data_IF_144194408166
#
_entry.id   IF_144194408166
#
_cell.length_a   1.000
_cell.length_b   1.000
_cell.length_c   1.000
_cell.angle_alpha   90.00
_cell.angle_beta   90.00
_cell.angle_gamma   90.00
#
_symmetry.space_group_name_H-M   'P 1'
#
loop_
_entity.id
_entity.type
_entity.pdbx_description
1 polymer ?
#
# COMPACT_ATOMS: atom_id res chain seq x y z
N UNK A 1 -8.37 12.91 -7.21
CA UNK A 1 -8.30 11.01 -7.50
C UNK A 1 -7.02 10.91 -8.29
N UNK A 2 -5.91 10.41 -7.22
CA UNK A 2 -4.76 9.93 -7.98
C UNK A 2 -4.60 8.52 -7.62
N UNK A 3 -4.24 7.39 -9.27
CA UNK A 3 -4.82 6.29 -9.12
C UNK A 3 -3.49 5.51 -9.76
N UNK A 4 -2.81 4.43 -9.22
CA UNK A 4 -1.48 3.68 -9.84
C UNK A 4 -1.48 2.54 -9.27
N UNK A 5 -0.76 1.96 -10.29
CA UNK A 5 -0.59 0.98 -10.17
C UNK A 5 0.73 0.05 -9.46
N UNK A 6 0.74 -0.61 -8.69
CA UNK A 6 1.57 -1.10 -8.18
C UNK A 6 1.60 -2.42 -8.32
N UNK A 7 3.51 -3.07 -7.58
CA UNK A 7 3.36 -4.39 -7.19
C UNK A 7 3.90 -4.86 -6.20
N UNK A 8 3.57 -5.74 -5.55
CA UNK A 8 3.84 -5.93 -4.32
C UNK A 8 5.60 -6.90 -4.32
N UNK A 9 6.92 -6.22 -4.23
CA UNK A 9 7.93 -6.49 -4.70
C UNK A 9 9.00 -7.33 -3.72
N UNK A 10 8.70 -7.07 -1.90
CA UNK A 10 9.30 -8.07 -1.54
C UNK A 10 9.06 -9.14 -1.17
N UNK A 11 9.53 -10.47 -0.64
CA UNK A 11 9.26 -12.12 -0.84
C UNK A 11 8.83 -12.05 -0.03
N UNK A 12 8.13 -11.53 1.24
CA UNK A 12 7.13 -12.01 2.24
C UNK A 12 5.57 -11.17 1.70
N UNK A 13 5.68 -10.72 1.05
CA UNK A 13 4.67 -9.86 0.65
C UNK A 13 4.01 -9.23 1.48
N UNK A 14 2.47 -8.97 1.74
CA UNK A 14 1.93 -7.75 2.60
C UNK A 14 1.51 -8.87 3.99
N UNK A 15 2.73 -8.76 5.06
CA UNK A 15 2.14 -8.99 6.01
C UNK A 15 2.11 -8.29 7.63
N UNK A 16 2.01 -8.54 8.69
CA UNK A 16 1.79 -7.63 10.06
C UNK A 16 2.85 -6.68 9.63
N UNK A 17 3.52 -6.95 9.64
CA UNK A 17 4.56 -5.44 9.67
C UNK A 17 4.93 -4.47 8.54
N UNK A 18 4.61 -5.28 7.13
CA UNK A 18 4.15 -4.28 5.96
C UNK A 18 2.94 -3.34 6.12
N UNK A 19 1.94 -3.97 6.64
CA UNK A 19 0.76 -3.49 6.62
C UNK A 19 0.72 -2.54 7.79
N UNK A 20 1.33 -2.72 8.57
CA UNK A 20 1.47 -1.16 10.16
C UNK A 20 2.17 -0.72 9.43
N UNK A 21 3.28 -0.26 8.65
CA UNK A 21 4.40 0.56 8.10
C UNK A 21 3.37 1.46 7.15
N UNK A 22 2.59 0.33 6.47
CA UNK A 22 1.93 1.15 5.17
C UNK A 22 0.64 2.19 5.95
N UNK A 23 0.07 1.72 6.64
CA UNK A 23 -0.97 2.44 7.76
C UNK A 23 -0.12 3.53 8.28
N UNK A 24 0.94 2.99 8.60
CA UNK A 24 1.87 4.75 9.32
C UNK A 24 2.13 5.33 8.62
N UNK A 25 2.47 5.31 7.43
CA UNK A 25 3.10 6.50 5.90
C UNK A 25 1.81 7.19 5.79
N UNK A 26 0.42 6.16 5.74
CA UNK A 26 -0.62 6.59 4.87
C UNK A 26 -1.14 8.02 5.93
N UNK A 27 -0.77 8.04 7.47
CA UNK A 27 -1.79 8.89 8.58
C UNK A 27 -0.84 10.08 8.34
N UNK A 28 0.53 10.06 7.89
CA UNK A 28 1.31 11.50 7.39
C UNK A 28 0.94 12.27 6.65
N UNK A 29 -0.41 11.86 5.66
CA UNK A 29 -1.01 12.80 4.95
C UNK A 29 -2.52 12.91 4.66
N UNK A 30 -2.76 14.06 4.51
CA UNK A 30 -4.42 14.06 4.69
C UNK A 30 -4.98 13.72 3.31
N UNK A 31 -4.80 12.62 3.22
CA UNK A 31 -5.94 11.49 2.23
C UNK A 31 -6.37 10.50 2.56
N UNK A 32 -7.37 9.82 1.75
CA UNK A 32 -8.11 8.99 1.84
C UNK A 32 -7.17 7.89 0.50
N UNK A 33 -6.66 6.65 1.76
CA UNK A 33 -5.95 6.06 0.90
C UNK A 33 -6.61 4.32 0.63
N UNK A 34 -6.73 3.82 -0.27
CA UNK A 34 -7.22 2.66 -0.98
C UNK A 34 -6.34 1.61 -2.09
N UNK A 35 -6.61 -0.10 -1.56
CA UNK A 35 -5.87 -0.69 -1.70
C UNK A 35 -7.20 -1.46 -3.10
N UNK A 36 -6.56 -2.02 -3.80
CA UNK A 36 -7.72 -3.06 -4.67
C UNK A 36 -6.65 -4.02 -5.46
N UNK A 37 -7.28 -5.45 -5.19
CA UNK A 37 -6.41 -6.55 -5.66
C UNK A 37 -7.88 -7.45 -6.33
N UNK A 38 -7.62 -7.50 -7.76
CA UNK A 38 -8.98 -7.93 -8.62
C UNK A 38 -10.29 -7.85 -7.74
N UNK A 39 -10.76 -6.49 -7.40
CA UNK A 39 -12.30 -6.07 -7.14
C UNK A 39 -12.52 -6.24 -5.57
N UNK A 40 -11.59 -6.73 -5.11
CA UNK A 40 -11.39 -6.86 -3.20
C UNK A 40 -10.18 -5.54 -3.21
N UNK A 41 -11.21 -4.61 -1.85
CA UNK A 41 -10.89 -3.16 -1.50
C UNK A 41 -10.63 -3.25 -0.36
N UNK A 42 -9.49 -2.53 0.13
CA UNK A 42 -8.64 -2.31 1.35
C UNK A 42 -8.62 -1.14 1.94
N UNK A 43 -8.81 -0.65 2.67
CA UNK A 43 -8.67 0.84 3.54
C UNK A 43 -7.36 0.71 3.64
N UNK A 44 -6.67 1.74 3.11
CA UNK A 44 -4.62 2.15 3.76
C UNK A 44 -4.77 2.30 5.06
N UNK A 45 -5.74 2.35 5.90
CA UNK A 45 -5.55 2.96 7.31
C UNK A 45 -5.85 2.01 8.15
N UNK A 46 -6.21 0.45 7.60
CA UNK A 46 -6.70 -0.74 8.03
C UNK A 46 -6.14 -1.71 8.13
N UNK A 47 -4.95 -2.43 8.68
CA UNK A 47 -4.24 -3.67 8.85
C UNK A 47 -5.25 -4.69 8.49
N UNK A 48 -6.35 -4.53 9.33
CA UNK A 48 -6.69 -5.94 8.67
C UNK A 48 -7.21 -6.18 7.45
N UNK A 49 -7.75 -5.29 6.81
CA UNK A 49 -8.36 -5.12 5.52
C UNK A 49 -7.06 -5.29 4.22
N UNK A 50 -5.80 -4.47 4.96
CA UNK A 50 -4.95 -4.66 4.38
C UNK A 50 -4.34 -6.19 4.38
N UNK A 51 -4.57 -7.37 5.01
CA UNK A 51 -3.82 -8.40 5.77
C UNK A 51 -5.10 -9.32 4.67
N UNK A 52 -6.09 -8.74 4.91
CA UNK A 52 -7.06 -10.34 3.82
C UNK A 52 -6.83 -9.75 2.37
N UNK A 53 -5.88 -8.98 1.78
CA UNK A 53 -5.99 -9.01 0.68
C UNK A 53 -5.07 -10.17 0.39
N UNK A 54 -4.34 -10.66 0.88
CA UNK A 54 -3.50 -11.66 0.85
C UNK A 54 -2.15 -11.58 -0.21
N UNK A 55 -1.70 -10.59 -0.27
CA UNK A 55 -1.31 -9.97 -1.45
C UNK A 55 0.09 -10.13 -1.33
N UNK A 56 0.69 -11.32 -1.89
CA UNK A 56 2.35 -11.83 -1.77
C UNK A 56 3.15 -11.28 -3.02
N UNK A 57 3.74 -11.58 -3.20
CA UNK A 57 5.56 -11.17 -4.48
C UNK A 57 4.50 -11.42 -5.54
N UNK A 58 4.59 -10.05 -6.03
CA UNK A 58 3.85 -10.41 -7.44
C UNK A 58 2.68 -10.08 -7.56
N UNK A 59 2.16 -9.75 -6.56
CA UNK A 59 0.70 -9.35 -6.81
C UNK A 59 0.35 -7.79 -7.06
N UNK A 60 -0.30 -7.72 -8.06
CA UNK A 60 -0.16 -6.19 -8.72
C UNK A 60 -1.91 -5.77 -7.69
N UNK A 61 -1.56 -4.32 -7.49
CA UNK A 61 -2.71 -3.82 -6.67
C UNK A 61 -2.90 -2.33 -7.09
N UNK A 62 -4.37 -1.93 -7.43
CA UNK A 62 -4.29 -0.57 -7.30
C UNK A 62 -4.71 0.23 -6.14
N UNK A 63 -3.56 1.45 -6.18
CA UNK A 63 -3.51 2.17 -5.64
C UNK A 63 -4.33 3.60 -5.70
N UNK A 64 -5.17 4.03 -4.83
CA UNK A 64 -6.03 5.41 -5.26
C UNK A 64 -5.99 5.87 -3.90
N UNK A 65 -5.69 7.47 -3.64
CA UNK A 65 -5.61 8.75 -3.09
C UNK A 65 -6.63 9.72 -3.41
N UNK A 66 -7.51 9.80 -2.52
CA UNK A 66 -8.06 11.14 -2.96
C UNK A 66 -8.21 11.89 -1.70
N UNK A 67 -8.04 13.30 -1.78
CA UNK A 67 -7.90 14.10 -0.84
C UNK A 67 -7.00 14.94 -1.52
N UNK A 68 -6.58 16.18 -0.34
CA UNK A 68 -5.90 17.36 -0.34
C UNK A 68 -4.10 16.77 -0.65
N UNK A 69 -3.64 15.90 0.05
CA UNK A 69 -2.38 15.30 -0.29
C UNK A 69 -2.76 14.31 -1.26
N UNK A 70 -3.72 13.80 -2.25
CA UNK A 70 -3.43 12.55 -2.61
C UNK A 70 -2.31 12.78 -3.47
N UNK A 71 -1.60 13.22 -4.09
CA UNK A 71 -0.54 13.00 -4.92
C UNK A 71 0.45 12.89 -4.45
N UNK A 72 1.19 13.81 -2.74
CA UNK A 72 2.15 13.06 -2.08
C UNK A 72 2.07 12.05 -1.15
N UNK A 73 1.00 11.60 -1.40
CA UNK A 73 0.85 10.59 -0.68
C UNK A 73 0.98 9.23 -1.91
N UNK A 74 0.27 9.57 -2.86
CA UNK A 74 0.51 8.25 -3.85
C UNK A 74 2.24 8.45 -3.82
N UNK A 75 2.56 9.30 -4.31
CA UNK A 75 4.16 9.13 -4.18
C UNK A 75 5.17 8.48 -3.05
N UNK A 76 4.84 8.87 -2.08
CA UNK A 76 5.33 8.15 -0.98
C UNK A 76 5.20 7.12 -1.10
N UNK A 77 3.79 6.36 -1.12
CA UNK A 77 3.60 5.21 -1.10
C UNK A 77 3.81 4.16 -2.06
N UNK A 78 4.01 4.38 -3.04
CA UNK A 78 4.37 4.14 -3.94
C UNK A 78 6.30 3.55 -3.84
N UNK A 79 6.96 4.65 -3.32
CA UNK A 79 8.19 4.93 -2.97
C UNK A 79 8.46 3.45 -2.34
N UNK A 80 7.42 3.41 -2.01
CA UNK A 80 7.79 2.58 -0.65
C UNK A 80 7.69 1.13 -1.01
N UNK A 81 6.56 0.89 -1.89
CA UNK A 81 6.58 -0.53 -1.94
C UNK A 81 7.68 -1.09 -3.09
N UNK A 82 8.38 0.42 -3.97
CA UNK A 82 9.44 0.14 -5.02
C UNK A 82 10.71 -0.84 -4.22
N UNK A 83 11.02 0.15 -2.45
CA UNK A 83 11.81 -0.08 -1.61
C UNK A 83 11.75 -1.37 -0.89
N UNK A 84 10.35 -2.19 -1.38
CA UNK A 84 10.08 -3.80 -0.63
C UNK A 84 9.58 -3.18 0.62
N UNK A 85 9.15 -2.21 1.06
CA UNK A 85 9.01 -1.73 2.33
C UNK A 85 10.14 -1.21 3.25
N UNK A 86 10.78 -1.29 2.57
CA UNK A 86 12.29 -1.33 3.33
C UNK A 86 13.25 -2.49 4.20
N UNK A 87 12.51 -3.69 3.51
CA UNK A 87 12.98 -4.68 4.37
C UNK A 87 14.03 -5.30 3.07
N UNK A 88 14.77 -5.78 3.80
CA UNK A 88 15.95 -6.12 3.05
C UNK A 88 16.03 -7.98 2.90
N UNK A 89 16.00 -8.48 1.77
CA UNK A 89 16.42 -9.96 1.78
C UNK A 89 17.40 -10.40 2.58
N UNK A 90 17.00 -11.94 2.64
CA UNK A 90 17.56 -12.74 3.64
C UNK A 90 19.05 -13.16 2.67
#
# INVERSE_FOLDING_TARGET
MVTTALVVENPRGLHARSATAIVNLGRQFNATVTFEKKGQIANGNNIMELLLLEASKGTELILRCDGEDALPASVALTEFFTESFGEKDP
#
